data_IF_387265934323
#
_entry.id   IF_387265934323
#
_cell.length_a   1.000
_cell.length_b   1.000
_cell.length_c   1.000
_cell.angle_alpha   90.00
_cell.angle_beta   90.00
_cell.angle_gamma   90.00
#
_symmetry.space_group_name_H-M   'P 1'
#
loop_
_entity.id
_entity.type
_entity.pdbx_description
1 polymer ?
#
# COMPACT_ATOMS: atom_id res chain seq x y z
N UNK A 1 -20.72 2.16 -14.43
CA UNK A 1 -20.28 2.55 -13.16
C UNK A 1 -18.84 1.72 -12.64
N UNK A 2 -17.98 3.03 -11.96
CA UNK A 2 -16.64 2.15 -12.40
C UNK A 2 -17.18 1.23 -11.24
N UNK A 3 -16.04 0.13 -11.33
CA UNK A 3 -16.08 -0.86 -10.20
C UNK A 3 -15.96 -0.29 -8.55
N UNK A 4 -16.76 -0.27 -8.32
CA UNK A 4 -16.42 -0.64 -6.26
C UNK A 4 -15.90 -1.70 -5.18
N UNK A 5 -14.88 -1.81 -5.37
CA UNK A 5 -13.99 -2.96 -5.26
C UNK A 5 -12.63 -2.80 -4.13
N UNK A 6 -12.66 -3.44 -3.32
CA UNK A 6 -10.75 -2.87 -2.43
C UNK A 6 -9.83 -2.65 -3.39
N UNK A 7 -9.24 -3.18 -4.40
CA UNK A 7 -8.26 -2.83 -5.18
C UNK A 7 -8.56 -1.67 -6.72
N UNK A 8 -9.45 -1.44 -6.79
CA UNK A 8 -9.59 -0.20 -7.66
C UNK A 8 -9.60 0.84 -6.82
N UNK A 9 -10.58 0.77 -5.39
CA UNK A 9 -9.96 2.31 -5.21
C UNK A 9 -8.97 2.75 -3.95
N UNK A 10 -8.49 1.59 -4.06
CA UNK A 10 -6.59 1.87 -3.08
C UNK A 10 -6.11 2.14 -3.97
N UNK A 11 -5.96 2.02 -5.44
CA UNK A 11 -4.91 2.16 -6.52
C UNK A 11 -5.53 3.33 -6.60
N UNK A 12 -6.61 4.23 -6.72
CA UNK A 12 -6.97 5.32 -6.92
C UNK A 12 -6.33 6.72 -6.05
N UNK A 13 -6.54 5.88 -4.75
CA UNK A 13 -6.44 6.19 -3.72
C UNK A 13 -4.70 6.85 -3.78
N UNK A 14 -4.28 5.69 -3.76
CA UNK A 14 -2.27 6.15 -3.96
C UNK A 14 -1.65 6.82 -4.99
N UNK A 15 -2.64 6.57 -6.14
CA UNK A 15 -2.00 7.36 -7.14
C UNK A 15 -2.67 8.32 -7.49
N UNK A 16 -3.95 9.01 -7.39
CA UNK A 16 -4.71 10.03 -7.79
C UNK A 16 -5.42 10.07 -9.49
N UNK A 17 -5.11 8.36 -10.01
CA UNK A 17 -5.35 8.15 -11.26
C UNK A 17 -6.65 7.33 -11.17
N UNK A 18 -7.83 7.74 -12.31
CA UNK A 18 -8.87 6.72 -12.65
C UNK A 18 -8.22 5.30 -13.02
N UNK A 19 -9.31 4.36 -12.45
CA UNK A 19 -9.18 3.22 -12.93
C UNK A 19 -8.71 3.20 -14.37
N UNK A 20 -9.52 3.55 -15.52
CA UNK A 20 -9.48 3.39 -16.24
C UNK A 20 -7.71 3.54 -16.92
N UNK A 21 -7.05 4.60 -15.98
CA UNK A 21 -5.80 4.86 -16.02
C UNK A 21 -4.16 4.06 -15.27
N UNK A 22 -4.64 4.09 -14.26
CA UNK A 22 -4.22 2.86 -13.07
C UNK A 22 -4.16 1.46 -13.49
N UNK A 23 -5.38 0.88 -14.44
CA UNK A 23 -5.63 -0.27 -14.57
C UNK A 23 -5.96 -1.76 -13.50
N UNK A 24 -5.83 -1.41 -12.01
CA UNK A 24 -6.10 -2.13 -11.36
C UNK A 24 -7.92 -1.99 -11.53
N UNK A 25 -8.26 -2.95 -12.26
CA UNK A 25 -9.47 -3.43 -12.10
C UNK A 25 -10.35 -4.00 -11.24
N UNK A 26 -9.01 -5.03 -10.57
CA UNK A 26 -9.83 -6.36 -9.38
C UNK A 26 -8.77 -6.79 -9.22
N UNK A 27 -8.61 -7.70 -7.82
CA UNK A 27 -7.84 -8.91 -7.12
C UNK A 27 -7.50 -9.62 -8.34
N UNK A 28 -8.61 -9.84 -9.14
CA UNK A 28 -8.35 -11.30 -10.72
C UNK A 28 -8.45 -10.30 -12.01
N UNK A 29 -7.95 -9.06 -11.84
CA UNK A 29 -7.66 -9.05 -13.16
C UNK A 29 -7.36 -9.80 -14.50
N UNK A 30 -8.29 -9.55 -15.34
CA UNK A 30 -7.41 -10.26 -17.06
C UNK A 30 -6.90 -9.07 -17.95
N UNK A 31 -6.07 -9.93 -18.77
CA UNK A 31 -4.82 -8.87 -19.07
C UNK A 31 -5.51 -9.29 -20.82
N UNK A 32 -6.16 -7.86 -21.60
CA UNK A 32 -6.52 -9.12 -22.86
C UNK A 32 -5.14 -10.12 -23.79
N UNK A 33 -5.47 -11.12 -24.44
CA UNK A 33 -4.41 -12.09 -24.72
C UNK A 33 -4.19 -13.02 -24.37
N UNK A 34 -4.43 -12.62 -22.78
CA UNK A 34 -4.11 -13.89 -21.84
C UNK A 34 -5.71 -14.74 -21.77
N UNK A 35 -5.44 -16.42 -20.79
CA UNK A 35 -6.61 -17.04 -21.06
C UNK A 35 -7.08 -16.44 -19.42
N UNK A 36 -8.74 -16.44 -19.81
CA UNK A 36 -9.89 -15.81 -18.84
C UNK A 36 -9.29 -16.23 -17.33
N UNK A 37 -8.94 -17.31 -16.88
CA UNK A 37 -8.63 -18.09 -15.44
C UNK A 37 -7.14 -17.80 -14.74
N UNK A 38 -6.47 -17.23 -16.15
CA UNK A 38 -4.46 -17.10 -15.44
C UNK A 38 -4.90 -15.98 -14.60
N UNK A 39 -5.20 -14.88 -14.30
CA UNK A 39 -5.55 -14.19 -13.57
C UNK A 39 -5.48 -14.57 -11.71
N UNK A 40 -6.64 -15.35 -12.13
CA UNK A 40 -7.01 -16.25 -10.89
C UNK A 40 -6.00 -17.30 -10.30
N UNK A 41 -5.47 -18.04 -11.04
CA UNK A 41 -4.74 -19.08 -10.65
C UNK A 41 -3.17 -18.49 -10.14
N UNK A 42 -2.74 -17.40 -11.37
CA UNK A 42 -1.29 -17.13 -11.18
C UNK A 42 -1.09 -16.06 -10.39
N UNK A 43 -2.31 -14.78 -10.13
CA UNK A 43 -2.19 -13.75 -9.84
C UNK A 43 -1.94 -13.46 -7.83
N UNK A 44 -0.80 -12.85 -7.39
CA UNK A 44 -1.02 -12.63 -5.91
C UNK A 44 -2.38 -11.50 -5.87
N UNK A 45 -2.97 -11.92 -4.93
CA UNK A 45 -4.05 -10.19 -4.85
C UNK A 45 -3.42 -9.71 -3.95
N UNK A 46 -1.95 -9.21 -3.71
CA UNK A 46 -1.01 -8.60 -3.33
C UNK A 46 -0.62 -7.33 -4.53
N UNK A 47 0.01 -8.43 -5.95
CA UNK A 47 0.84 -7.92 -6.66
C UNK A 47 0.41 -7.43 -7.70
N UNK A 48 -0.46 -6.10 -7.33
CA UNK A 48 -1.20 -5.49 -8.37
C UNK A 48 -0.43 -4.35 -8.69
N UNK A 49 0.83 -3.94 -8.50
CA UNK A 49 1.85 -2.38 -8.47
C UNK A 49 2.17 -3.11 -10.02
N UNK A 50 2.37 -4.33 -10.25
CA UNK A 50 3.20 -4.62 -11.30
C UNK A 50 2.08 -4.70 -12.75
N UNK A 51 1.01 -4.23 -12.58
CA UNK A 51 -0.31 -3.83 -13.11
C UNK A 51 -0.83 -2.34 -13.18
N UNK A 52 -0.24 -1.55 -12.53
CA UNK A 52 -0.64 -0.41 -12.79
C UNK A 52 0.31 0.40 -13.35
N UNK A 53 -0.46 1.16 -13.81
CA UNK A 53 0.07 1.71 -15.11
C UNK A 53 0.33 3.26 -14.71
N UNK A 54 -0.64 4.08 -13.75
CA UNK A 54 -0.13 5.18 -12.76
C UNK A 54 0.97 5.04 -11.44
N UNK A 55 1.70 6.29 -10.90
CA UNK A 55 2.83 6.07 -10.69
C UNK A 55 2.27 6.51 -8.90
N UNK A 56 2.71 5.80 -7.71
CA UNK A 56 2.29 5.97 -6.86
C UNK A 56 2.85 7.26 -5.58
N UNK A 57 1.88 7.28 -5.60
CA UNK A 57 2.57 9.05 -4.20
C UNK A 57 4.06 8.39 -3.61
N UNK A 58 4.33 7.16 -2.90
CA UNK A 58 5.60 6.98 -2.58
C UNK A 58 6.29 7.09 -3.51
N UNK A 59 6.21 6.47 -4.34
CA UNK A 59 7.25 6.66 -5.51
C UNK A 59 7.74 7.88 -5.39
N UNK A 60 6.51 9.05 -5.61
CA UNK A 60 7.12 10.28 -5.93
C UNK A 60 7.81 10.73 -4.71
N UNK A 61 6.90 10.71 -2.83
CA UNK A 61 8.05 11.16 -2.13
C UNK A 61 9.19 10.78 -1.66
N UNK A 62 10.04 8.85 -2.49
CA UNK A 62 10.71 9.05 -3.01
C UNK A 62 11.70 9.51 -3.00
N UNK A 63 11.37 9.72 -4.57
CA UNK A 63 11.97 10.96 -5.71
C UNK A 63 12.49 12.79 -4.59
N UNK A 64 11.59 12.46 -4.16
CA UNK A 64 11.81 14.00 -3.13
C UNK A 64 13.16 13.73 -1.85
N UNK A 65 13.09 12.40 -1.51
CA UNK A 65 14.27 12.14 -0.67
C UNK A 65 13.58 11.61 0.63
N UNK A 66 12.19 11.33 0.48
CA UNK A 66 11.81 10.72 1.72
C UNK A 66 11.76 9.48 1.54
N UNK A 67 11.51 9.09 3.57
CA UNK A 67 11.43 7.96 3.43
C UNK A 67 10.44 7.18 3.83
N UNK A 68 9.86 6.35 3.37
CA UNK A 68 8.32 6.07 3.27
C UNK A 68 8.53 4.69 4.21
N UNK A 69 7.18 3.98 4.55
CA UNK A 69 6.66 3.35 5.61
C UNK A 69 5.24 3.35 5.05
N UNK A 70 4.68 1.84 4.13
CA UNK A 70 3.93 1.34 3.93
C UNK A 70 3.43 0.19 4.76
N UNK A 71 2.13 0.42 5.00
CA UNK A 71 1.78 -0.61 5.72
C UNK A 71 0.29 -1.17 5.44
N UNK A 72 -0.01 -2.91 5.29
CA UNK A 72 -0.70 -3.13 4.59
C UNK A 72 -1.61 -2.73 3.31
N UNK A 73 -0.51 -2.31 2.75
CA UNK A 73 -1.50 -2.07 1.34
C UNK A 73 -1.34 -3.04 0.09
N UNK A 74 -2.50 -3.58 -0.38
CA UNK A 74 -2.70 -4.76 -1.14
C UNK A 74 -2.47 -3.90 -2.52
N UNK A 75 -2.43 -3.21 -2.31
CA UNK A 75 -2.66 -2.97 -4.24
C UNK A 75 -1.25 -2.22 -4.41
N UNK A 76 -0.58 -1.96 -3.41
CA UNK A 76 1.07 -1.46 -4.01
C UNK A 76 2.32 -1.83 -3.86
N UNK A 77 1.89 -3.55 -4.11
CA UNK A 77 2.98 -4.89 -3.90
C UNK A 77 3.21 -5.21 -5.28
N UNK A 78 4.75 -5.47 -5.40
CA UNK A 78 5.80 -5.62 -4.92
C UNK A 78 6.63 -3.88 -5.27
N UNK A 79 6.21 -3.21 -4.20
CA UNK A 79 6.83 -1.60 -4.71
C UNK A 79 8.20 -1.29 -5.12
N UNK A 80 8.18 -0.12 -5.55
CA UNK A 80 10.08 -0.47 -6.48
C UNK A 80 10.85 0.69 -5.23
N UNK A 81 10.08 0.16 -4.24
CA UNK A 81 11.40 0.85 -3.21
C UNK A 81 12.83 1.07 -2.80
N UNK A 82 13.33 1.81 -2.75
CA UNK A 82 14.87 1.66 -2.80
C UNK A 82 15.33 2.25 -1.53
N UNK A 83 14.41 2.98 -0.95
CA UNK A 83 14.61 3.36 0.29
C UNK A 83 13.44 3.84 1.53
N UNK A 84 13.03 2.92 2.63
CA UNK A 84 11.70 2.43 3.23
C UNK A 84 11.44 1.01 3.16
N UNK A 85 10.14 0.68 3.47
CA UNK A 85 9.95 -0.76 3.32
C UNK A 85 8.35 -1.17 3.63
N UNK A 86 7.57 -1.71 3.07
CA UNK A 86 6.56 -2.16 2.72
C UNK A 86 5.82 -3.81 3.16
N UNK A 87 5.44 -3.25 5.00
CA UNK A 87 4.56 -4.09 5.83
C UNK A 87 3.31 -4.68 5.20
N UNK A 88 3.03 -6.16 4.62
CA UNK A 88 2.01 -6.64 4.69
C UNK A 88 1.71 -7.54 5.63
N UNK A 89 0.86 -7.33 6.28
CA UNK A 89 0.29 -8.04 7.31
C UNK A 89 -0.62 -9.56 6.93
N UNK A 90 -0.02 -10.00 5.84
CA UNK A 90 -0.90 -11.11 4.92
C UNK A 90 0.37 -12.09 4.51
N UNK A 91 0.01 -13.18 4.90
CA UNK A 91 0.81 -14.47 4.88
C UNK A 91 1.44 -14.95 3.54
N UNK A 92 2.32 -15.73 3.34
CA UNK A 92 3.50 -14.87 3.13
C UNK A 92 3.75 -14.19 1.36
N UNK A 93 3.79 -13.00 1.27
CA UNK A 93 3.58 -12.76 0.64
C UNK A 93 5.68 -12.38 -0.04
N UNK A 94 6.15 -13.11 -1.03
CA UNK A 94 7.66 -13.12 -1.81
C UNK A 94 8.18 -12.15 -1.26
N UNK A 95 8.97 -11.62 -1.00
CA UNK A 95 9.95 -10.25 -0.63
C UNK A 95 8.86 -8.99 0.53
N UNK A 96 7.70 -9.55 1.16
CA UNK A 96 7.29 -8.52 2.29
C UNK A 96 8.19 -9.02 3.21
N UNK A 97 9.22 -7.89 3.89
CA UNK A 97 9.91 -8.19 4.93
C UNK A 97 9.14 -8.64 6.30
N UNK A 98 9.44 -10.09 6.61
CA UNK A 98 9.41 -9.98 8.44
C UNK A 98 9.84 -8.64 8.66
N UNK A 99 8.92 -8.29 9.59
CA UNK A 99 9.39 -6.99 10.15
C UNK A 99 9.21 -7.01 11.94
N UNK A 100 9.94 -7.64 12.37
CA UNK A 100 10.76 -6.83 14.16
C UNK A 100 11.02 -5.26 13.55
N UNK A 101 10.84 -4.61 13.95
CA UNK A 101 11.13 -3.32 13.83
C UNK A 101 11.74 -2.65 14.97
N UNK A 102 11.65 -3.66 15.94
CA UNK A 102 11.70 -3.41 17.43
C UNK A 102 11.49 -4.69 18.30
N UNK A 103 12.03 -5.06 19.44
CA UNK A 103 11.54 -5.80 20.16
C UNK A 103 10.07 -5.29 20.94
N UNK A 104 9.70 -6.33 21.10
CA UNK A 104 8.23 -5.77 21.68
C UNK A 104 8.73 -4.41 23.34
N UNK A 105 8.18 -3.19 23.13
CA UNK A 105 8.21 -2.85 24.52
C UNK A 105 6.60 -2.32 24.95
N UNK A 106 6.88 -2.01 26.20
CA UNK A 106 5.26 -1.40 27.10
C UNK A 106 6.04 -0.21 26.95
N UNK A 107 5.32 1.02 26.04
CA UNK A 107 5.43 2.43 26.49
C UNK A 107 3.78 2.56 27.31
N UNK A 108 4.23 3.21 28.82
CA UNK A 108 2.87 3.83 29.23
C UNK A 108 2.90 5.67 28.99
N UNK A 109 2.38 6.12 28.46
CA UNK A 109 1.77 7.43 28.26
C UNK A 109 1.19 8.31 29.22
N UNK A 110 1.62 8.70 30.04
CA UNK A 110 0.61 9.73 30.86
C UNK A 110 0.50 11.30 30.19
N UNK A 111 -1.05 11.75 30.57
CA UNK A 111 -1.15 13.02 29.70
C UNK A 111 -0.78 14.11 30.92
N UNK A 112 0.33 14.71 30.93
CA UNK A 112 0.93 15.96 31.33
C UNK A 112 -0.57 16.77 30.82
N UNK A 113 -1.15 16.96 31.89
CA UNK A 113 -2.64 18.07 31.53
C UNK A 113 -1.63 19.32 32.64
N UNK A 114 -0.72 19.70 32.09
CA UNK A 114 -0.47 21.17 32.41
C UNK A 114 -1.48 21.88 31.98
N UNK A 115 -2.58 22.33 32.74
CA UNK A 115 -3.69 23.45 32.79
C UNK A 115 -3.06 24.74 32.77
N UNK A 116 -2.87 25.82 32.24
CA UNK A 116 -2.47 27.00 32.23
C UNK A 116 -2.87 27.46 33.40
N UNK A 117 -1.87 27.88 34.82
CA UNK A 117 -2.51 28.41 36.07
C UNK A 117 -3.03 30.19 35.59
N UNK A 118 -4.04 30.52 35.35
CA UNK A 118 -4.34 32.04 35.35
C UNK A 118 -4.47 32.65 37.04
N UNK A 119 -3.66 32.93 37.28
CA UNK A 119 -3.70 33.58 38.70
C UNK A 119 -4.34 35.22 38.29
N UNK A 120 -5.61 35.71 38.66
CA UNK A 120 -6.16 36.67 38.40
C UNK A 120 -5.74 37.78 39.94
#
# INVERSE_FOLDING_TARGET
>A
MPPCDTPTNWTTIATGATTAVHGATSFYMHVPGEPLDLGLRRRGRAHLSRYCMAEYFWDVAKRSGLTCFILNYPAGWPGALRRGAMALYSWPVPESLPRAVAPPASLTFERDAQAPHFEG
#
